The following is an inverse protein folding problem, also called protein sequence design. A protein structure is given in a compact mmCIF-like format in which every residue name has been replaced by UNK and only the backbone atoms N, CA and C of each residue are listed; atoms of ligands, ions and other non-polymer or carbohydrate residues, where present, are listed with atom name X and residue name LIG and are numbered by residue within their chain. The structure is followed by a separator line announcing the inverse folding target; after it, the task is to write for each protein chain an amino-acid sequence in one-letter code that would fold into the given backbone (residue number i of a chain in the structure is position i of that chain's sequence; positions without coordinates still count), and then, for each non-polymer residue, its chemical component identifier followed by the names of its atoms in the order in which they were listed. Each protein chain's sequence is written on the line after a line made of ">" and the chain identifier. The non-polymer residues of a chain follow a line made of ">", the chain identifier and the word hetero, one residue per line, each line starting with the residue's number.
data_IF_854222296040
#
_entry.id   IF_854222296040
#
_cell.length_a   1.000
_cell.length_b   1.000
_cell.length_c   1.000
_cell.angle_alpha   90.00
_cell.angle_beta   90.00
_cell.angle_gamma   90.00
#
_symmetry.space_group_name_H-M   'P 1'
#
loop_
_entity.id
_entity.type
_entity.pdbx_description
1 polymer ?
#
# COMPACT_ATOMS: atom_id res chain seq x y z
N UNK A 1 -31.60 15.85 3.58
CA UNK A 1 -30.33 15.43 3.66
C UNK A 1 -29.91 14.74 4.34
N UNK A 2 -29.11 13.05 4.23
CA UNK A 2 -29.00 11.94 4.52
C UNK A 2 -28.30 12.38 5.46
N UNK A 3 -28.36 11.70 6.79
CA UNK A 3 -27.50 12.09 8.35
C UNK A 3 -26.82 10.72 7.92
N UNK A 4 -25.46 11.25 7.60
CA UNK A 4 -24.62 9.43 7.56
C UNK A 4 -23.63 9.95 8.81
N UNK A 5 -22.88 8.98 9.24
CA UNK A 5 -21.76 8.40 10.37
C UNK A 5 -20.37 9.40 9.94
N UNK A 6 -19.70 10.10 10.59
CA UNK A 6 -18.77 10.56 10.24
C UNK A 6 -17.70 9.75 9.99
N UNK A 7 -17.52 8.35 9.98
CA UNK A 7 -16.28 7.59 9.82
C UNK A 7 -16.83 7.29 8.20
N UNK A 8 -18.51 7.13 7.37
CA UNK A 8 -18.93 7.12 6.31
C UNK A 8 -18.11 8.64 5.23
N UNK A 9 -18.54 9.28 5.88
CA UNK A 9 -18.02 10.83 5.34
C UNK A 9 -16.94 10.89 4.89
N UNK A 10 -15.77 10.64 5.92
CA UNK A 10 -14.48 10.64 5.62
C UNK A 10 -14.06 9.50 4.87
N UNK A 11 -14.48 8.34 4.58
CA UNK A 11 -13.74 7.12 3.93
C UNK A 11 -14.24 7.90 2.22
N UNK A 12 -15.64 7.61 2.30
CA UNK A 12 -16.50 8.89 0.93
C UNK A 12 -15.17 9.85 0.54
N UNK A 13 -15.22 10.45 1.41
CA UNK A 13 -14.70 12.14 1.03
C UNK A 13 -12.99 11.57 0.49
N UNK A 14 -12.51 10.90 1.31
CA UNK A 14 -11.41 10.51 0.66
C UNK A 14 -11.07 9.64 -0.39
N UNK A 15 -11.72 8.61 -0.74
CA UNK A 15 -12.17 7.63 -2.28
C UNK A 15 -12.51 8.61 -3.13
N UNK A 16 -13.73 9.78 -2.94
CA UNK A 16 -14.11 10.76 -4.18
C UNK A 16 -12.52 11.96 -4.30
N UNK A 17 -12.24 12.30 -3.46
CA UNK A 17 -10.63 12.92 -3.73
C UNK A 17 -9.62 12.06 -4.75
N UNK A 18 -9.32 11.17 -4.43
CA UNK A 18 -8.48 9.76 -5.22
C UNK A 18 -8.85 9.06 -6.08
N UNK A 19 -10.22 9.11 -6.51
CA UNK A 19 -10.24 8.38 -7.99
C UNK A 19 -9.94 8.57 -9.03
N UNK A 20 -9.49 9.58 -9.02
CA UNK A 20 -8.93 9.99 -10.27
C UNK A 20 -7.13 9.21 -10.81
N UNK A 21 -6.55 9.10 -9.17
CA UNK A 21 -5.11 8.71 -9.29
C UNK A 21 -5.01 7.14 -9.91
N UNK A 22 -3.89 6.95 -10.29
CA UNK A 22 -3.69 6.28 -11.11
C UNK A 22 -3.10 4.47 -10.18
N UNK A 23 -3.48 3.38 -10.53
CA UNK A 23 -2.90 1.71 -9.85
C UNK A 23 -2.76 1.43 -11.22
N UNK A 24 -1.38 0.99 -10.97
CA UNK A 24 -0.50 -0.03 -12.07
C UNK A 24 -0.93 -1.68 -11.95
N UNK A 25 -1.08 -1.83 -12.86
CA UNK A 25 -1.29 -4.06 -12.50
C UNK A 25 0.45 -4.70 -12.18
N UNK A 26 1.24 -3.74 -11.47
CA UNK A 26 1.96 -4.79 -10.33
C UNK A 26 2.37 -4.42 -9.30
N UNK A 27 3.03 -5.51 -8.29
CA UNK A 27 2.72 -5.24 -7.36
C UNK A 27 3.42 -4.41 -6.84
N UNK A 28 4.11 -3.65 -7.25
CA UNK A 28 4.57 -2.32 -6.05
C UNK A 28 3.66 -1.18 -5.99
N UNK A 29 2.97 -0.61 -7.44
CA UNK A 29 2.25 -0.13 -7.32
C UNK A 29 0.73 -0.33 -6.13
N UNK A 30 0.48 -1.58 -6.18
CA UNK A 30 -0.91 -2.09 -5.66
C UNK A 30 -0.04 -1.98 -3.65
N UNK A 31 0.97 -2.24 -3.71
CA UNK A 31 1.45 -2.73 -2.31
C UNK A 31 1.67 -1.05 -1.51
N UNK A 32 1.95 0.23 -2.36
CA UNK A 32 2.25 1.34 -2.02
C UNK A 32 0.66 1.82 -1.63
N UNK A 33 -0.23 1.38 -2.69
CA UNK A 33 -1.97 1.74 -1.88
C UNK A 33 -1.66 1.12 -0.29
N UNK A 34 -1.62 -0.09 -0.55
CA UNK A 34 -1.62 -1.03 0.88
C UNK A 34 -1.13 -0.17 1.73
N UNK A 35 -0.20 0.09 1.64
CA UNK A 35 0.68 0.96 2.86
C UNK A 35 0.23 2.70 2.70
N UNK A 36 -0.10 3.37 2.48
CA UNK A 36 -1.20 4.65 2.46
C UNK A 36 -2.55 4.53 2.91
N UNK A 37 -3.37 3.41 2.13
CA UNK A 37 -4.50 3.42 2.56
C UNK A 37 -5.17 2.38 3.60
N UNK A 38 -4.28 1.02 3.72
CA UNK A 38 -5.01 0.36 4.63
C UNK A 38 -5.69 -0.87 3.21
N UNK A 39 -5.86 -1.78 3.28
CA UNK A 39 -6.54 -3.31 3.15
C UNK A 39 -8.31 -2.83 2.48
N UNK A 40 -8.71 -2.47 3.51
CA UNK A 40 -10.34 -1.66 3.29
C UNK A 40 -10.43 -0.96 2.28
N UNK A 41 -9.81 0.06 2.45
CA UNK A 41 -9.77 1.52 1.60
C UNK A 41 -8.91 1.29 0.71
N UNK A 42 -7.66 0.65 0.28
CA UNK A 42 -7.66 -0.06 -1.42
C UNK A 42 -8.29 -0.66 -2.26
N UNK A 43 -9.14 -1.75 -1.61
CA UNK A 43 -10.04 -2.61 -2.07
C UNK A 43 -11.38 -1.62 -2.46
N UNK A 44 -11.97 -0.77 -1.69
CA UNK A 44 -12.93 0.40 -2.07
C UNK A 44 -12.31 1.45 -2.64
N UNK A 45 -11.58 1.72 -3.61
CA UNK A 45 -10.58 2.44 -4.24
C UNK A 45 -10.47 1.86 -5.25
N UNK A 46 -10.12 0.75 -5.45
CA UNK A 46 -10.32 -0.23 -6.74
C UNK A 46 -11.50 -0.26 -7.40
N UNK A 47 -13.15 -0.44 -6.35
CA UNK A 47 -14.25 -0.80 -6.37
C UNK A 47 -15.01 0.32 -7.21
N UNK A 48 -14.09 1.59 -6.48
CA UNK A 48 -14.91 3.07 -7.07
C UNK A 48 -14.26 3.03 -8.47
N UNK A 49 -13.03 2.43 -8.87
CA UNK A 49 -12.71 2.90 -10.22
C UNK A 49 -13.65 2.11 -11.08
N UNK A 50 -13.84 0.41 -10.52
CA UNK A 50 -14.18 -0.13 -11.65
C UNK A 50 -16.04 0.41 -11.18
N UNK A 51 -16.63 0.85 -10.43
CA UNK A 51 -17.84 1.38 -10.75
C UNK A 51 -18.11 2.99 -11.92
N UNK A 52 -16.89 3.72 -11.65
CA UNK A 52 -16.70 4.78 -12.77
C UNK A 52 -16.03 4.51 -14.13
N UNK A 53 -15.71 3.05 -14.17
CA UNK A 53 -15.22 2.56 -15.39
C UNK A 53 -16.80 2.14 -16.19
N UNK A 54 -17.38 1.42 -15.32
CA UNK A 54 -19.11 1.02 -16.09
C UNK A 54 -19.54 2.16 -16.71
N UNK A 55 -19.60 3.32 -15.89
CA UNK A 55 -20.27 4.71 -16.65
C UNK A 55 -19.71 4.99 -17.69
N UNK A 56 -18.54 4.73 -18.29
CA UNK A 56 -18.55 5.37 -19.55
C UNK A 56 -18.84 3.89 -20.69
N UNK A 57 -18.82 3.89 -21.91
CA UNK A 57 -19.22 3.54 -23.44
C UNK A 57 -17.88 1.86 -23.20
N UNK A 58 -18.99 1.24 -23.07
CA UNK A 58 -18.03 -0.75 -22.85
C UNK A 58 -17.17 -0.65 -24.37
N UNK A 59 -17.49 -0.19 -25.12
CA UNK A 59 -16.30 -0.54 -25.95
C UNK A 59 -15.43 -0.03 -26.10
N UNK A 60 -15.14 0.84 -25.25
CA UNK A 60 -13.74 1.86 -25.36
C UNK A 60 -13.44 1.45 -23.80
N UNK A 61 -13.45 1.16 -22.86
CA UNK A 61 -13.35 0.87 -21.67
C UNK A 61 -13.17 -1.00 -20.94
N UNK A 62 -13.23 -1.58 -21.67
CA UNK A 62 -13.78 -3.09 -21.88
C UNK A 62 -12.08 -3.19 -21.51
N UNK A 63 -11.19 -2.95 -21.68
CA UNK A 63 -9.30 -3.36 -21.22
C UNK A 63 -8.96 -2.75 -20.40
N UNK A 64 -9.56 -1.40 -19.97
CA UNK A 64 -9.02 -0.93 -18.60
C UNK A 64 -10.21 -1.58 -17.57
N UNK A 65 -10.99 -1.71 -17.63
CA UNK A 65 -12.60 -2.34 -16.63
C UNK A 65 -11.45 -3.86 -16.42
N UNK A 66 -11.08 -4.61 -17.67
CA UNK A 66 -9.94 -5.83 -17.17
C UNK A 66 -9.25 -5.92 -16.27
N UNK A 67 -8.55 -4.77 -16.49
CA UNK A 67 -6.93 -4.60 -16.15
C UNK A 67 -7.85 -4.21 -14.74
N UNK A 68 -8.16 -3.34 -14.26
CA UNK A 68 -8.70 -2.99 -13.25
C UNK A 68 -9.15 -4.19 -11.91
N UNK A 69 -9.90 -5.25 -13.01
CA UNK A 69 -10.39 -6.78 -12.21
C UNK A 69 -9.19 -7.21 -11.96
N UNK A 70 -8.30 -7.57 -12.68
CA UNK A 70 -6.54 -8.20 -12.66
C UNK A 70 -6.04 -7.34 -11.22
N UNK A 71 -6.08 -5.84 -10.97
CA UNK A 71 -5.24 -5.12 -10.21
C UNK A 71 -6.13 -5.78 -8.48
N UNK A 72 -7.60 -5.92 -8.83
CA UNK A 72 -8.14 -6.50 -7.48
C UNK A 72 -7.80 -7.63 -7.08
N UNK A 73 -7.55 -8.75 -8.15
CA UNK A 73 -6.84 -10.28 -7.86
C UNK A 73 -5.66 -10.18 -7.14
N UNK A 74 -5.17 -9.05 -7.87
CA UNK A 74 -3.31 -9.10 -7.45
C UNK A 74 -3.25 -8.12 -6.27
N UNK A 75 -4.30 -7.58 -5.52
CA UNK A 75 -4.47 -7.27 -4.41
C UNK A 75 -4.76 -7.88 -3.12
N UNK A 76 -5.76 -8.57 -3.54
CA UNK A 76 -6.23 -10.09 -2.83
C UNK A 76 -5.55 -10.59 -2.43
N UNK A 77 -4.49 -11.12 -3.14
CA UNK A 77 -3.76 -11.87 -3.13
C UNK A 77 -2.30 -11.42 -2.51
N UNK A 78 -1.72 -10.67 -2.69
CA UNK A 78 -0.72 -9.74 -2.06
C UNK A 78 -1.40 -10.06 0.01
N UNK A 79 -2.39 -9.44 0.09
CA UNK A 79 -3.35 -9.56 1.54
C UNK A 79 -3.36 -10.62 1.60
N UNK A 80 -3.89 -12.03 1.06
CA UNK A 80 -4.05 -13.32 1.28
C UNK A 80 -2.19 -14.10 1.71
N UNK A 81 -1.15 -14.06 0.57
CA UNK A 81 -0.17 -14.56 1.12
C UNK A 81 1.17 -13.77 2.29
N UNK A 82 0.07 -12.62 2.38
CA UNK A 82 0.58 -11.76 3.90
C UNK A 82 1.88 -11.00 3.31
N UNK A 83 1.98 -10.68 2.12
CA UNK A 83 3.19 -9.76 1.64
C UNK A 83 3.68 -8.69 2.30
N UNK A 84 4.71 -8.50 2.35
CA UNK A 84 5.39 -7.22 3.02
C UNK A 84 4.52 -5.79 2.33
N UNK A 85 3.94 -5.03 3.17
CA UNK A 85 3.19 -3.86 3.13
C UNK A 85 2.72 -3.15 3.71
N UNK A 86 3.11 -3.44 5.21
CA UNK A 86 2.85 -2.69 6.80
C UNK A 86 4.72 -2.85 7.43
N UNK A 87 4.78 -1.87 8.33
CA UNK A 87 5.59 -1.98 9.18
C UNK A 87 5.60 -3.29 10.00
N UNK A 88 4.68 -3.97 10.43
CA UNK A 88 4.66 -5.47 11.33
C UNK A 88 5.20 -6.36 10.09
N UNK A 89 5.07 -6.14 8.78
CA UNK A 89 5.84 -7.47 8.28
C UNK A 89 7.41 -7.45 7.81
N UNK A 90 7.13 -6.13 8.42
CA UNK A 90 9.15 -6.35 8.17
C UNK A 90 10.34 -7.54 9.12
N UNK A 91 10.93 -8.16 8.98
CA UNK A 91 11.91 -8.54 9.56
C UNK A 91 12.79 -8.35 10.62
N UNK A 92 12.31 -7.05 10.43
CA UNK A 92 13.26 -6.00 11.61
C UNK A 92 11.86 -5.14 12.54
N UNK A 93 12.12 -5.00 13.72
CA UNK A 93 11.42 -3.89 14.77
C UNK A 93 12.38 -2.66 14.84
N UNK A 94 11.37 -1.89 15.74
CA UNK A 94 12.00 -0.74 16.52
C UNK A 94 13.43 -1.38 17.65
N UNK A 95 13.27 -2.14 18.40
CA UNK A 95 14.07 -2.84 19.33
C UNK A 95 15.40 -3.02 18.08
N UNK A 96 15.38 -3.62 17.00
CA UNK A 96 16.97 -3.98 16.34
C UNK A 96 17.45 -2.54 15.57
N UNK A 97 16.18 -1.55 15.42
CA UNK A 97 17.15 -0.15 15.03
C UNK A 97 17.59 0.68 16.22
N UNK A 98 16.74 0.45 18.00
CA UNK A 98 17.49 0.80 19.53
C UNK A 98 18.84 0.57 19.02
N UNK A 99 18.62 -0.95 18.90
CA UNK A 99 20.16 -1.85 19.43
C UNK A 99 21.47 -1.36 18.12
N UNK A 100 21.20 -0.64 17.11
CA UNK A 100 21.66 -0.70 16.33
C UNK A 100 22.35 1.62 16.60
N UNK A 101 21.69 2.25 17.87
CA UNK A 101 21.87 3.35 18.16
C UNK A 101 20.56 4.57 17.03
N UNK A 102 19.49 3.91 16.64
CA UNK A 102 18.72 5.20 16.20
C UNK A 102 17.51 5.56 17.90
N UNK A 103 17.60 6.66 17.38
CA UNK A 103 16.36 7.53 18.27
C UNK A 103 14.85 7.10 18.19
N UNK A 104 14.51 7.22 19.12
CA UNK A 104 12.86 7.28 18.94
C UNK A 104 11.87 8.06 18.12
N UNK A 105 12.24 8.93 17.76
CA UNK A 105 11.65 9.85 16.59
C UNK A 105 12.01 9.13 15.08
N UNK A 106 13.25 8.72 15.45
CA UNK A 106 13.95 8.66 13.51
C UNK A 106 13.82 7.08 13.54
N UNK A 107 13.33 5.73 14.32
CA UNK A 107 13.23 4.72 14.40
C UNK A 107 11.66 4.63 13.14
N UNK A 108 10.59 5.23 13.36
CA UNK A 108 9.55 5.34 12.83
C UNK A 108 9.62 5.77 11.14
N UNK A 109 10.56 6.94 11.03
CA UNK A 109 11.20 6.72 9.51
C UNK A 109 11.73 6.16 8.65
N UNK A 110 13.25 5.23 9.66
CA UNK A 110 13.84 4.37 9.04
C UNK A 110 13.31 3.10 8.70
N UNK A 111 12.31 2.40 9.56
CA UNK A 111 11.49 1.63 9.28
C UNK A 111 10.24 1.85 7.79
N UNK A 112 9.59 3.33 8.19
CA UNK A 112 8.86 3.06 6.82
C UNK A 112 9.69 3.17 5.62
N UNK A 113 11.43 3.87 5.41
CA UNK A 113 11.87 4.14 4.56
C UNK A 113 12.83 2.11 4.04
N UNK A 114 12.58 1.46 5.16
CA UNK A 114 12.90 -0.04 5.00
C UNK A 114 11.35 -1.12 4.30
N UNK A 115 10.61 -0.42 4.86
CA UNK A 115 9.14 -1.25 4.04
C UNK A 115 9.91 -0.41 2.84
N UNK A 116 9.55 0.81 2.34
CA UNK A 116 9.78 1.16 0.59
C UNK A 116 10.71 0.63 -0.31
N UNK A 117 12.10 -0.42 0.68
CA UNK A 117 12.79 -0.81 -0.31
C UNK A 117 12.46 -1.86 0.17
N UNK A 118 11.52 -2.74 0.55
CA UNK A 118 10.95 -3.78 0.51
C UNK A 118 9.78 -4.32 -0.46
N UNK A 119 9.20 -3.13 -0.43
CA UNK A 119 8.20 -3.03 -1.70
C UNK A 119 8.54 -3.34 -3.13
N UNK A 120 9.70 -2.45 -2.98
CA UNK A 120 10.62 -2.21 -4.12
C UNK A 120 11.12 -3.53 -4.52
N UNK A 121 11.24 -4.43 -3.79
CA UNK A 121 11.93 -6.35 -4.22
C UNK A 121 11.75 -6.62 -2.43
N UNK A 122 10.72 -7.41 -2.67
CA UNK A 122 10.13 -8.22 -1.73
C UNK A 122 11.54 -9.34 -0.96
N UNK A 123 12.20 -9.66 -1.50
CA UNK A 123 13.26 -10.68 -1.73
C UNK A 123 14.40 -9.72 -0.11
N UNK A 124 14.52 -8.60 -0.04
CA UNK A 124 15.01 -7.60 0.31
C UNK A 124 14.69 -8.06 2.13
N UNK A 125 13.49 -8.14 2.08
CA UNK A 125 13.10 -8.51 3.42
C UNK A 125 13.47 -9.95 4.56
N UNK A 126 14.67 -9.56 4.39
CA UNK A 126 15.55 -10.91 5.44
C UNK A 126 16.32 -9.95 6.64
N UNK A 127 16.14 -10.01 7.86
CA UNK A 127 16.87 -9.52 9.15
C UNK A 127 18.32 -8.57 8.58
N UNK A 128 19.12 -9.53 8.19
CA UNK A 128 20.92 -9.47 7.91
C UNK A 128 21.05 -8.13 6.74
N UNK A 129 19.86 -8.31 5.48
CA UNK A 129 19.72 -7.03 4.87
C UNK A 129 19.40 -5.58 5.06
N UNK A 130 18.21 -5.98 6.07
CA UNK A 130 17.61 -5.01 6.63
C UNK A 130 18.36 -4.14 7.43
N UNK A 131 19.35 -4.87 8.43
CA UNK A 131 20.24 -4.32 9.34
C UNK A 131 21.20 -3.35 8.54
N UNK A 132 22.09 -4.41 7.86
CA UNK A 132 23.14 -3.60 6.86
C UNK A 132 22.96 -2.51 6.64
N UNK A 133 21.61 -2.12 5.87
CA UNK A 133 21.19 -1.24 4.83
C UNK A 133 20.53 -0.11 6.08
N UNK A 134 20.04 -0.05 6.90
CA UNK A 134 19.85 0.59 7.80
C UNK A 134 21.44 0.70 8.53
N UNK A 135 21.94 0.51 9.08
CA UNK A 135 24.04 0.52 9.70
C UNK A 135 24.71 1.61 8.31
N UNK A 136 24.43 0.81 7.04
CA UNK A 136 25.11 1.78 6.12
C UNK A 136 24.50 3.34 5.97
N UNK A 137 23.44 4.12 6.61
CA UNK A 137 22.90 5.38 6.23
C UNK A 137 23.39 5.93 7.54
N UNK A 138 24.01 5.48 9.02
CA UNK A 138 24.27 5.84 9.96
C UNK A 138 25.40 6.32 9.91
N UNK A 139 26.05 6.99 9.22
CA UNK A 139 27.85 7.98 8.94
C UNK A 139 27.18 9.37 9.16
#
# INVERSE_FOLDING_TARGET
>A
RLRVSREVFDKVTLLVKIHDEHIYPDKRSIKMWLKVLGEDMTLDFIDVKIADMKTHNPDKVSDTCSTLYNIKKICERIIADNEPYKLSQLKINGNDLLSLGYNGSEIKKELDYLLDKVIENEENNNREYLLSLAKNKTV
#
